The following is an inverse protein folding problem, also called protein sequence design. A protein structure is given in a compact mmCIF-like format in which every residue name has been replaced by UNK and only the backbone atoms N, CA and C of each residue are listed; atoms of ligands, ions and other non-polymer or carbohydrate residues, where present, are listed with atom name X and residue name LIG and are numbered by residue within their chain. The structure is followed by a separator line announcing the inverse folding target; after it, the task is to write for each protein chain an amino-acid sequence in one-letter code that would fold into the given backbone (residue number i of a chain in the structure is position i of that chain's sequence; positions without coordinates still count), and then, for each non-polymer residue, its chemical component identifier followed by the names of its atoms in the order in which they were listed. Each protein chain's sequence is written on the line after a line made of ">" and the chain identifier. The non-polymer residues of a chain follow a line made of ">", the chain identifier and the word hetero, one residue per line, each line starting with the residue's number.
data_IF_177588160383
#
_entry.id   IF_177588160383
#
_cell.length_a   1.000
_cell.length_b   1.000
_cell.length_c   1.000
_cell.angle_alpha   90.00
_cell.angle_beta   90.00
_cell.angle_gamma   90.00
#
_symmetry.space_group_name_H-M   'P 1'
#
loop_
_entity.id
_entity.type
_entity.pdbx_description
1 polymer ?
#
# COMPACT_ATOMS: atom_id res chain seq x y z
N UNK A 1 22.26 -60.30 -5.90
CA UNK A 1 22.06 -59.91 -4.95
C UNK A 1 22.05 -58.27 -5.09
N UNK A 2 21.10 -57.51 -4.88
CA UNK A 2 21.21 -55.70 -5.02
C UNK A 2 21.38 -55.52 -3.19
N UNK A 3 21.92 -54.89 -3.44
CA UNK A 3 22.42 -54.27 -1.73
C UNK A 3 21.44 -52.71 -2.00
N UNK A 4 20.42 -53.33 -1.11
CA UNK A 4 19.41 -51.51 -0.60
C UNK A 4 20.83 -50.81 0.08
N UNK A 5 19.97 -49.20 -0.38
CA UNK A 5 20.75 -48.19 0.41
C UNK A 5 20.38 -48.25 1.37
N UNK A 6 21.32 -48.35 2.69
CA UNK A 6 21.03 -47.85 3.98
C UNK A 6 20.64 -46.28 4.05
N UNK A 7 19.48 -46.54 5.17
CA UNK A 7 19.53 -44.39 5.15
C UNK A 7 20.42 -44.10 6.13
N UNK A 8 20.39 -42.64 5.32
CA UNK A 8 21.44 -41.42 6.10
C UNK A 8 20.68 -41.20 7.04
N UNK A 9 21.19 -41.60 8.39
CA UNK A 9 20.50 -40.94 9.54
C UNK A 9 20.94 -39.08 9.51
N UNK A 10 19.46 -38.79 9.80
CA UNK A 10 19.78 -37.28 10.13
C UNK A 10 20.73 -36.94 10.89
N UNK A 11 21.75 -35.91 10.66
CA UNK A 11 22.42 -35.76 12.34
C UNK A 11 21.35 -34.83 13.10
N UNK A 12 21.69 -35.73 14.26
CA UNK A 12 20.90 -35.24 15.62
C UNK A 12 21.10 -33.62 15.56
N UNK A 13 19.51 -32.28 15.97
CA UNK A 13 19.53 -31.71 16.01
C UNK A 13 20.45 -31.10 17.11
N UNK A 14 21.77 -30.63 16.52
CA UNK A 14 22.22 -29.46 17.84
C UNK A 14 21.63 -28.52 18.24
N UNK A 15 21.50 -28.23 19.61
CA UNK A 15 21.30 -27.53 20.15
C UNK A 15 21.38 -25.83 19.63
N UNK A 16 20.44 -25.24 18.91
CA UNK A 16 20.72 -24.04 17.89
C UNK A 16 20.99 -22.88 18.78
N UNK A 17 22.48 -22.83 19.01
CA UNK A 17 22.90 -21.31 19.35
C UNK A 17 22.70 -20.41 18.05
N UNK A 18 22.76 -19.11 18.51
CA UNK A 18 22.67 -18.05 18.12
C UNK A 18 23.55 -18.19 16.53
N UNK A 19 24.07 -19.05 15.81
CA UNK A 19 25.05 -19.05 14.99
C UNK A 19 24.12 -19.69 13.96
N UNK A 20 23.34 -20.43 14.12
CA UNK A 20 22.93 -21.15 12.31
C UNK A 20 21.72 -20.20 11.53
N UNK A 21 21.06 -19.36 12.60
CA UNK A 21 20.19 -18.39 12.33
C UNK A 21 21.00 -17.06 11.54
N UNK A 22 22.38 -16.61 12.47
CA UNK A 22 23.34 -15.59 11.85
C UNK A 22 23.74 -15.93 10.20
N UNK A 23 24.22 -17.17 10.11
CA UNK A 23 24.83 -17.93 8.95
C UNK A 23 23.58 -17.54 7.58
N UNK A 24 22.40 -18.05 8.39
CA UNK A 24 20.99 -18.59 7.17
C UNK A 24 20.82 -17.04 6.56
N UNK A 25 21.16 -15.88 8.05
CA UNK A 25 20.75 -14.33 7.60
C UNK A 25 21.40 -14.07 6.38
N UNK A 26 22.68 -13.76 6.90
CA UNK A 26 23.65 -13.45 5.76
C UNK A 26 23.16 -14.24 4.06
N UNK A 27 23.11 -15.51 4.46
CA UNK A 27 22.99 -16.43 2.88
C UNK A 27 21.69 -15.76 2.42
N UNK A 28 20.46 -15.56 2.86
CA UNK A 28 19.37 -14.89 2.64
C UNK A 28 19.85 -13.25 1.83
N UNK A 29 20.59 -12.37 2.57
CA UNK A 29 21.26 -11.16 2.28
C UNK A 29 22.46 -11.42 0.89
N UNK A 30 22.75 -12.27 0.82
CA UNK A 30 23.69 -12.84 -0.28
C UNK A 30 22.80 -12.97 -2.01
N UNK A 31 21.79 -13.63 -1.22
CA UNK A 31 20.84 -13.79 -2.30
C UNK A 31 19.36 -12.68 -2.87
N UNK A 32 20.25 -11.70 -1.71
CA UNK A 32 19.49 -10.35 -2.29
C UNK A 32 18.08 -9.84 -1.50
N UNK A 33 17.91 -10.41 -0.52
CA UNK A 33 16.81 -10.43 -0.04
C UNK A 33 17.29 -9.14 1.37
N UNK A 34 16.20 -8.49 1.31
CA UNK A 34 16.11 -6.87 2.03
C UNK A 34 15.97 -7.31 3.55
N UNK A 35 16.69 -6.65 4.25
CA UNK A 35 16.99 -7.14 5.98
C UNK A 35 15.65 -7.50 6.32
N UNK A 36 14.57 -6.30 6.20
CA UNK A 36 12.83 -6.47 6.78
C UNK A 36 12.07 -7.85 6.53
N UNK A 37 12.88 -8.48 5.12
CA UNK A 37 12.87 -9.67 4.55
C UNK A 37 13.10 -10.67 5.42
N UNK A 38 14.12 -10.37 5.50
CA UNK A 38 15.29 -11.36 6.40
C UNK A 38 14.93 -11.55 7.96
N UNK A 39 14.49 -10.48 8.87
CA UNK A 39 13.56 -10.19 9.78
C UNK A 39 12.64 -10.97 9.76
N UNK A 40 11.59 -10.68 9.15
CA UNK A 40 10.52 -11.44 8.78
C UNK A 40 10.91 -12.86 8.92
N UNK A 41 11.60 -13.26 8.02
CA UNK A 41 11.63 -14.88 7.88
C UNK A 41 12.60 -15.78 9.24
N UNK A 42 13.16 -14.84 10.16
CA UNK A 42 13.68 -15.80 10.94
C UNK A 42 12.78 -15.05 12.29
N UNK A 43 11.98 -14.42 12.58
CA UNK A 43 11.06 -14.23 13.23
C UNK A 43 9.79 -15.49 13.00
N UNK A 44 9.47 -15.84 11.85
CA UNK A 44 8.96 -17.87 11.67
C UNK A 44 9.50 -18.45 11.66
N UNK A 45 10.64 -18.64 11.85
CA UNK A 45 11.30 -19.81 12.04
C UNK A 45 11.98 -19.92 13.62
N UNK A 46 12.17 -19.09 14.46
CA UNK A 46 11.99 -18.75 15.85
C UNK A 46 10.85 -19.12 16.82
N UNK A 47 9.87 -19.33 15.84
CA UNK A 47 8.36 -19.99 16.79
C UNK A 47 8.62 -21.41 16.40
N UNK A 48 9.40 -21.88 15.55
CA UNK A 48 9.20 -23.04 15.21
C UNK A 48 10.17 -23.75 15.87
N UNK A 49 9.50 -25.66 15.75
CA UNK A 49 10.86 -26.26 15.98
C UNK A 49 10.86 -27.95 15.46
N UNK A 50 12.06 -28.46 15.16
CA UNK A 50 12.31 -29.81 14.69
C UNK A 50 12.83 -29.58 13.12
N UNK A 51 12.65 -30.69 12.06
CA UNK A 51 12.57 -30.82 10.96
C UNK A 51 11.82 -29.68 10.09
N UNK A 52 12.42 -29.43 8.53
CA UNK A 52 11.49 -28.60 7.92
C UNK A 52 10.32 -28.91 8.06
N UNK A 53 9.86 -30.40 7.53
CA UNK A 53 8.72 -30.88 7.20
C UNK A 53 7.91 -30.83 9.06
N UNK A 54 8.01 -31.00 9.78
CA UNK A 54 7.36 -30.94 11.26
C UNK A 54 7.54 -29.24 11.51
N UNK A 55 8.35 -28.22 11.06
CA UNK A 55 8.02 -27.14 10.79
C UNK A 55 6.85 -26.69 10.19
N UNK A 56 6.82 -26.89 8.84
CA UNK A 56 5.97 -27.29 7.94
C UNK A 56 4.05 -27.39 8.68
N UNK A 57 4.04 -28.78 8.84
CA UNK A 57 3.20 -29.49 9.90
C UNK A 57 2.60 -27.99 10.85
N UNK A 58 3.56 -27.57 11.69
CA UNK A 58 3.19 -26.77 12.98
C UNK A 58 2.68 -25.45 12.63
N UNK A 59 3.11 -25.40 11.18
CA UNK A 59 2.34 -24.12 10.55
C UNK A 59 0.95 -23.91 9.82
N UNK A 60 1.12 -25.18 9.35
CA UNK A 60 -0.30 -25.75 9.01
C UNK A 60 -1.41 -25.67 10.14
N UNK A 61 -1.08 -26.20 11.02
CA UNK A 61 -2.28 -26.45 11.99
C UNK A 61 -2.38 -24.81 13.08
N UNK A 62 -1.21 -24.40 12.47
CA UNK A 62 -1.36 -22.70 13.11
C UNK A 62 -2.50 -22.10 13.05
N UNK A 63 -3.35 -21.67 13.92
CA UNK A 63 -4.53 -20.33 13.65
C UNK A 63 -3.78 -19.00 12.78
N UNK A 64 -2.83 -18.91 12.23
CA UNK A 64 -2.37 -18.10 11.33
C UNK A 64 -3.43 -17.36 9.77
N UNK A 65 -3.84 -16.64 9.55
CA UNK A 65 -3.81 -16.39 8.10
C UNK A 65 -2.93 -16.72 7.42
N UNK A 66 -3.94 -17.26 5.99
CA UNK A 66 -3.35 -17.64 5.03
C UNK A 66 -1.94 -17.29 4.53
N UNK A 67 -1.68 -15.70 4.17
CA UNK A 67 -0.96 -15.23 3.84
C UNK A 67 0.54 -15.55 4.64
N UNK A 68 0.36 -15.35 6.08
CA UNK A 68 1.64 -15.41 7.45
C UNK A 68 1.63 -17.06 7.04
N UNK A 69 0.72 -18.29 6.83
CA UNK A 69 1.16 -19.24 6.74
C UNK A 69 2.19 -19.21 5.27
N UNK A 70 1.65 -18.77 4.01
CA UNK A 70 2.65 -19.08 3.07
C UNK A 70 4.15 -18.19 3.18
N UNK A 71 3.94 -17.21 3.60
CA UNK A 71 5.44 -16.67 4.27
C UNK A 71 6.32 -17.42 4.62
N UNK A 72 5.79 -18.01 5.96
CA UNK A 72 5.88 -18.91 7.08
C UNK A 72 6.92 -20.05 5.81
N UNK A 73 5.85 -21.07 5.32
CA UNK A 73 6.24 -21.67 4.32
C UNK A 73 7.37 -21.53 3.42
N UNK A 74 7.60 -20.32 2.71
CA UNK A 74 8.86 -19.80 1.89
C UNK A 74 9.43 -19.73 2.88
N UNK A 75 9.72 -19.18 3.56
CA UNK A 75 10.72 -19.45 4.68
C UNK A 75 11.67 -20.72 5.05
N UNK A 76 11.21 -21.29 5.58
CA UNK A 76 10.74 -22.77 5.58
C UNK A 76 11.55 -23.39 4.43
N UNK A 77 11.17 -23.72 3.44
CA UNK A 77 11.83 -23.71 2.11
C UNK A 77 12.91 -23.52 2.37
N UNK A 78 13.26 -21.92 2.10
CA UNK A 78 14.19 -21.49 2.13
C UNK A 78 15.57 -21.92 3.05
N UNK A 79 15.48 -22.01 4.27
CA UNK A 79 15.93 -23.05 5.89
C UNK A 79 16.19 -23.94 5.15
N UNK A 80 15.92 -24.79 4.28
CA UNK A 80 16.07 -26.32 4.46
C UNK A 80 17.06 -26.11 2.97
N UNK A 81 16.83 -25.64 2.03
CA UNK A 81 17.47 -25.08 0.82
C UNK A 81 19.15 -25.02 1.41
N UNK A 82 19.12 -23.58 2.62
CA UNK A 82 19.78 -23.57 3.29
C UNK A 82 20.91 -24.70 3.99
N UNK A 83 20.05 -25.21 4.95
CA UNK A 83 20.79 -26.54 5.53
C UNK A 83 21.53 -27.83 4.19
N UNK A 84 21.28 -27.67 3.14
CA UNK A 84 21.51 -28.54 2.09
C UNK A 84 20.33 -29.70 1.66
N UNK A 85 18.99 -30.03 2.37
CA UNK A 85 18.39 -30.43 2.32
C UNK A 85 16.74 -29.84 1.58
N UNK A 86 16.96 -29.16 0.14
CA UNK A 86 15.90 -29.17 -0.08
C UNK A 86 14.39 -29.83 -0.40
N UNK A 87 13.22 -28.74 0.70
CA UNK A 87 12.33 -29.59 0.64
C UNK A 87 11.25 -29.42 -0.55
N UNK A 88 10.20 -30.13 -1.14
CA UNK A 88 8.69 -29.55 -2.02
C UNK A 88 8.03 -28.75 -1.41
N UNK A 89 7.82 -27.88 -1.57
CA UNK A 89 6.90 -26.85 -1.51
C UNK A 89 5.63 -27.38 -1.40
N UNK A 90 4.99 -27.24 -0.44
CA UNK A 90 3.23 -27.82 -0.67
C UNK A 90 2.84 -26.47 -1.35
N UNK A 91 1.49 -27.39 -2.29
CA UNK A 91 0.61 -26.47 -2.64
C UNK A 91 -0.65 -25.91 -1.54
N UNK A 92 0.04 -24.73 -1.36
CA UNK A 92 -0.82 -23.87 -0.10
C UNK A 92 -1.37 -23.06 -1.18
N UNK A 93 -2.67 -22.75 -0.70
CA UNK A 93 -3.80 -21.73 -1.67
C UNK A 93 -4.01 -20.51 -0.48
N UNK A 94 -3.57 -19.85 -1.47
CA UNK A 94 -4.35 -18.15 0.00
C UNK A 94 -5.33 -17.44 -0.77
N UNK A 95 -6.34 -17.55 0.56
CA UNK A 95 -7.44 -16.89 -0.23
C UNK A 95 -7.65 -15.67 0.50
N UNK A 96 -7.75 -14.51 -0.25
CA UNK A 96 -7.64 -13.36 0.04
C UNK A 96 -8.96 -12.64 -0.59
N UNK A 97 -9.80 -12.92 0.44
CA UNK A 97 -11.17 -12.26 0.02
C UNK A 97 -11.39 -11.00 0.87
N UNK A 98 -10.33 -10.33 1.23
CA UNK A 98 -10.65 -8.87 2.01
C UNK A 98 -10.84 -7.79 0.79
N UNK A 99 -11.71 -7.17 0.96
CA UNK A 99 -11.72 -5.87 0.08
C UNK A 99 -11.16 -5.00 0.67
N UNK A 100 -10.74 -4.00 0.02
CA UNK A 100 -9.31 -3.35 -0.15
C UNK A 100 -10.31 -1.82 0.57
N UNK A 101 -10.14 -1.59 2.06
CA UNK A 101 -10.91 -0.30 2.56
C UNK A 101 -9.95 0.65 1.62
N UNK A 102 -11.16 1.85 1.48
CA UNK A 102 -10.78 3.47 0.80
C UNK A 102 -11.46 3.83 1.62
N UNK A 103 -11.13 5.01 2.24
CA UNK A 103 -12.39 6.03 3.33
C UNK A 103 -12.36 6.95 1.87
N UNK A 104 -13.73 7.08 2.25
CA UNK A 104 -14.30 8.56 1.38
C UNK A 104 -13.75 9.83 1.54
N UNK A 105 -13.65 10.84 0.36
CA UNK A 105 -13.52 11.75 0.25
C UNK A 105 -13.46 13.24 1.67
N UNK A 106 -14.54 12.73 1.92
CA UNK A 106 -15.03 13.76 3.08
C UNK A 106 -14.54 13.24 4.54
N UNK A 107 -14.23 11.72 4.95
CA UNK A 107 -13.57 10.92 5.96
C UNK A 107 -11.96 11.70 5.70
N UNK A 108 -11.26 12.04 4.86
CA UNK A 108 -10.17 12.21 4.84
C UNK A 108 -9.94 13.51 4.76
N UNK A 109 -10.72 14.47 4.39
CA UNK A 109 -10.91 16.03 5.12
C UNK A 109 -11.47 16.10 6.54
N UNK A 110 -11.77 15.57 7.04
CA UNK A 110 -12.59 15.35 8.17
C UNK A 110 -10.78 14.61 9.49
N UNK A 111 -10.44 14.02 8.70
CA UNK A 111 -9.01 13.10 9.18
C UNK A 111 -8.00 14.34 9.26
N UNK A 112 -7.70 15.13 8.19
CA UNK A 112 -6.53 16.57 8.12
C UNK A 112 -7.08 17.39 8.63
N UNK A 113 -7.88 17.52 8.77
CA UNK A 113 -9.02 18.97 9.37
C UNK A 113 -8.77 19.17 11.18
N UNK A 114 -9.09 17.85 11.68
CA UNK A 114 -8.71 17.66 13.18
C UNK A 114 -6.92 17.33 13.71
N UNK A 115 -6.70 16.91 12.42
CA UNK A 115 -5.14 16.60 13.03
C UNK A 115 -4.32 18.26 13.02
N UNK A 116 -3.80 18.16 14.45
CA UNK A 116 -3.25 19.38 14.83
C UNK A 116 -2.15 19.35 14.97
N UNK A 117 -1.34 18.71 14.90
CA UNK A 117 0.84 18.49 14.91
C UNK A 117 0.44 18.68 12.93
N UNK A 118 1.27 19.64 12.88
CA UNK A 118 1.45 20.15 11.56
C UNK A 118 2.29 19.35 10.70
N UNK A 119 3.37 18.60 11.79
CA UNK A 119 4.15 17.50 11.00
C UNK A 119 3.38 16.03 10.70
N UNK A 120 2.11 16.06 11.20
CA UNK A 120 1.85 14.73 10.94
C UNK A 120 0.69 15.14 10.06
N UNK A 121 0.19 16.70 9.98
CA UNK A 121 -0.62 16.36 8.92
C UNK A 121 -0.17 17.14 7.74
N UNK A 122 1.26 17.16 7.87
CA UNK A 122 2.75 17.70 6.24
C UNK A 122 2.44 16.09 5.76
N UNK A 123 2.87 15.15 7.15
CA UNK A 123 2.29 13.33 6.55
C UNK A 123 1.83 13.29 5.73
N UNK A 124 0.44 13.11 6.51
CA UNK A 124 -0.57 12.64 5.97
C UNK A 124 -0.91 13.35 4.46
N UNK A 125 -1.30 14.54 4.25
CA UNK A 125 -0.75 15.71 3.14
C UNK A 125 -0.02 14.82 2.07
N UNK A 126 0.58 14.71 2.17
CA UNK A 126 1.83 14.34 1.47
C UNK A 126 1.48 12.55 0.42
N UNK A 127 0.83 11.80 1.84
CA UNK A 127 0.30 10.42 1.42
C UNK A 127 -0.90 10.35 0.60
N UNK A 128 -1.76 12.05 0.93
CA UNK A 128 -2.90 12.12 0.20
C UNK A 128 -2.74 12.37 -1.57
N UNK A 129 -1.52 13.10 -1.20
CA UNK A 129 -1.55 13.53 -2.99
C UNK A 129 -0.68 13.38 -3.30
N UNK A 130 0.00 12.01 -3.20
CA UNK A 130 1.31 11.48 -3.94
C UNK A 130 1.08 9.96 -3.87
N UNK A 131 0.12 9.14 -3.10
CA UNK A 131 0.02 8.01 -2.78
C UNK A 131 1.26 7.71 -1.98
N UNK A 132 2.41 8.34 -1.40
CA UNK A 132 3.76 7.87 -0.95
C UNK A 132 3.27 7.09 0.90
N UNK A 133 4.09 5.98 0.73
CA UNK A 133 3.97 4.86 1.72
C UNK A 133 4.62 5.44 2.77
N UNK A 134 4.80 5.13 4.03
CA UNK A 134 5.16 5.79 5.69
C UNK A 134 6.98 5.45 5.38
N UNK A 135 7.29 4.47 4.44
CA UNK A 135 8.90 4.40 4.72
C UNK A 135 9.37 5.29 3.38
N UNK A 136 8.70 5.83 2.28
CA UNK A 136 8.85 6.84 1.26
C UNK A 136 8.71 8.22 1.96
N UNK A 137 7.96 8.84 3.02
CA UNK A 137 8.22 9.68 3.20
C UNK A 137 8.97 9.95 4.51
N UNK A 138 9.30 8.98 5.23
CA UNK A 138 10.22 9.06 6.39
C UNK A 138 12.01 9.49 5.89
N UNK A 139 11.79 8.84 4.42
CA UNK A 139 13.14 9.10 3.41
C UNK A 139 13.13 10.56 2.86
N UNK A 140 12.05 11.61 3.24
CA UNK A 140 12.47 12.68 2.01
C UNK A 140 13.24 13.22 3.11
N UNK A 141 13.80 14.20 2.22
CA UNK A 141 14.62 15.47 2.56
C UNK A 141 14.61 16.67 1.59
N UNK A 142 15.04 17.52 2.39
CA UNK A 142 14.82 18.82 1.72
C UNK A 142 15.21 18.88 0.41
N UNK A 143 16.10 18.04 0.06
CA UNK A 143 16.27 18.31 -1.68
C UNK A 143 15.10 17.43 -2.05
N UNK A 144 14.32 17.09 -1.93
CA UNK A 144 12.94 16.45 -2.70
C UNK A 144 12.27 17.68 -2.74
N UNK A 145 12.20 18.80 -2.16
CA UNK A 145 11.36 19.27 -2.36
C UNK A 145 11.50 21.21 -3.31
N UNK A 146 10.73 21.31 -3.74
CA UNK A 146 11.17 22.56 -4.92
C UNK A 146 9.91 23.11 -4.46
N UNK A 147 10.19 24.54 -3.97
CA UNK A 147 9.34 24.97 -3.39
C UNK A 147 8.47 26.09 -4.27
N UNK A 148 9.59 26.80 -5.54
CA UNK A 148 9.60 27.50 -6.16
C UNK A 148 8.33 26.91 -7.44
N UNK A 149 8.44 25.30 -7.94
CA UNK A 149 7.56 24.71 -8.97
C UNK A 149 6.38 24.36 -7.93
N UNK A 150 6.60 24.37 -6.37
CA UNK A 150 5.44 23.54 -5.88
C UNK A 150 5.76 22.00 -6.19
N UNK A 151 6.84 21.03 -6.18
CA UNK A 151 7.10 19.61 -6.63
C UNK A 151 7.60 19.22 -5.56
N UNK A 152 7.40 17.86 -5.70
CA UNK A 152 7.69 16.74 -4.24
C UNK A 152 8.45 15.75 -5.18
N UNK A 153 9.39 15.36 -4.92
CA UNK A 153 9.84 13.59 -5.59
C UNK A 153 10.14 12.74 -4.71
N UNK A 154 9.05 11.77 -4.85
CA UNK A 154 9.25 10.21 -4.46
C UNK A 154 9.87 9.98 -4.79
N UNK A 155 11.35 8.79 -4.26
CA UNK A 155 12.03 8.48 -4.81
C UNK A 155 11.56 6.73 -4.33
N UNK A 156 11.14 6.03 -5.23
CA UNK A 156 11.10 4.70 -5.13
C UNK A 156 11.76 3.89 -4.33
N UNK A 157 11.21 3.07 -3.80
CA UNK A 157 11.55 2.14 -2.71
C UNK A 157 11.15 0.42 -3.06
N UNK A 158 11.61 -0.27 -3.04
CA UNK A 158 11.24 -1.82 -3.33
C UNK A 158 10.88 -1.60 -4.83
N UNK A 159 11.75 -1.71 -5.22
CA UNK A 159 11.31 -1.46 -7.40
C UNK A 159 10.42 -0.68 -7.62
N UNK A 160 9.46 0.44 -6.83
CA UNK A 160 9.06 1.15 -7.06
C UNK A 160 9.94 2.59 -8.01
N UNK A 161 9.05 3.18 -9.31
CA UNK A 161 10.00 4.32 -9.90
C UNK A 161 9.92 5.61 -9.22
N UNK A 162 10.82 6.19 -9.34
CA UNK A 162 10.87 8.02 -8.74
C UNK A 162 9.80 8.46 -9.87
N UNK A 163 8.88 9.29 -8.92
CA UNK A 163 8.17 9.82 -9.36
C UNK A 163 8.25 11.67 -9.02
N UNK A 164 7.62 12.71 -9.77
CA UNK A 164 7.84 13.93 -8.81
C UNK A 164 6.41 14.21 -9.46
N UNK A 165 5.68 14.83 -8.18
CA UNK A 165 4.46 15.08 -7.85
C UNK A 165 3.93 16.81 -7.44
N UNK A 166 3.27 17.51 -8.62
CA UNK A 166 3.11 18.94 -8.09
C UNK A 166 2.15 18.61 -6.98
N UNK A 167 2.40 19.35 -5.99
CA UNK A 167 1.94 19.94 -4.80
C UNK A 167 0.88 20.82 -4.27
N UNK A 168 -0.09 20.87 -3.64
CA UNK A 168 -1.10 21.72 -2.94
C UNK A 168 -0.20 22.64 -2.61
N UNK A 169 -0.59 24.42 -2.61
CA UNK A 169 -0.42 25.46 -1.79
C UNK A 169 -0.75 25.09 -0.53
N UNK A 170 -1.44 24.43 0.34
CA UNK A 170 -1.91 23.70 1.58
C UNK A 170 -0.65 22.89 1.62
N UNK A 171 -0.38 22.03 1.39
CA UNK A 171 0.64 21.06 1.44
C UNK A 171 2.53 21.72 1.34
N UNK A 172 2.68 22.87 0.47
CA UNK A 172 3.52 23.65 0.14
C UNK A 172 3.88 24.82 1.87
N UNK A 173 2.51 25.38 1.95
CA UNK A 173 2.61 25.82 3.11
C UNK A 173 2.85 25.51 4.53
N UNK A 174 2.60 24.13 4.75
CA UNK A 174 2.48 22.73 5.95
C UNK A 174 4.36 23.01 6.05
N UNK A 175 4.69 22.52 4.64
CA UNK A 175 6.28 22.34 5.00
C UNK A 175 7.01 23.78 4.79
N UNK A 176 6.67 24.45 4.63
CA UNK A 176 6.87 25.75 5.34
C UNK A 176 7.60 26.05 6.50
N UNK A 177 6.21 25.75 7.46
CA UNK A 177 6.17 26.00 8.39
C UNK A 177 6.73 24.61 9.42
N UNK A 178 7.54 23.54 8.71
CA UNK A 178 8.50 22.81 9.44
C UNK A 178 10.17 23.53 9.89
N UNK A 179 10.64 23.03 10.64
CA UNK A 179 11.73 23.31 11.17
C UNK A 179 12.91 22.59 10.14
N UNK A 180 13.88 23.48 9.37
CA UNK A 180 14.89 23.12 8.69
C UNK A 180 16.01 22.42 9.33
N UNK A 181 16.12 21.98 10.57
CA UNK A 181 17.24 21.47 11.29
C UNK A 181 17.94 20.11 10.81
N UNK A 182 17.58 19.52 10.04
CA UNK A 182 18.12 18.36 9.23
C UNK A 182 18.05 18.00 7.94
N UNK A 183 19.12 17.62 7.13
CA UNK A 183 18.59 16.79 6.09
C UNK A 183 17.05 16.14 5.62
N UNK A 184 16.67 15.53 6.43
CA UNK A 184 15.28 14.85 6.20
C UNK A 184 13.97 16.15 6.90
N UNK A 185 12.57 16.01 6.15
CA UNK A 185 12.18 16.56 6.51
C UNK A 185 11.28 16.52 8.05
N UNK A 186 11.33 14.55 8.22
CA UNK A 186 10.76 14.03 9.32
C UNK A 186 11.74 13.67 10.28
N UNK A 187 11.91 14.18 11.33
CA UNK A 187 12.47 13.32 12.15
C UNK A 187 12.19 12.09 12.87
N UNK A 188 11.25 11.04 12.24
CA UNK A 188 10.74 10.41 13.48
C UNK A 188 11.81 9.09 12.96
N UNK A 189 12.01 8.31 14.09
CA UNK A 189 13.10 7.41 14.71
C UNK A 189 12.76 6.06 13.37
N UNK A 190 11.86 5.84 13.03
CA UNK A 190 11.52 4.77 11.49
C UNK A 190 9.96 5.28 11.22
N UNK A 191 10.03 4.15 9.97
CA UNK A 191 8.52 4.40 9.06
C UNK A 191 7.89 3.69 10.15
N UNK A 192 7.55 3.12 11.27
CA UNK A 192 6.99 2.58 11.77
C UNK A 192 6.21 3.68 12.68
N UNK A 193 7.17 3.91 13.13
CA UNK A 193 6.91 5.30 14.72
C UNK A 193 5.46 6.56 13.84
N UNK A 194 5.94 6.43 12.54
CA UNK A 194 4.29 7.05 11.25
C UNK A 194 3.65 6.68 11.58
N UNK A 195 3.64 4.96 11.55
CA UNK A 195 1.98 3.99 11.64
C UNK A 195 1.43 4.23 12.96
N UNK A 196 2.52 3.98 14.06
CA UNK A 196 1.92 4.37 15.10
C UNK A 196 1.48 5.86 15.42
N UNK A 197 1.52 6.20 15.26
CA UNK A 197 1.02 7.97 15.41
C UNK A 197 -0.70 7.94 14.67
N UNK A 198 -0.15 7.50 13.72
CA UNK A 198 -1.53 7.20 12.83
C UNK A 198 -2.51 6.52 13.68
N UNK A 199 -1.96 4.97 13.86
CA UNK A 199 -2.59 4.50 15.11
C UNK A 199 -3.38 5.03 16.26
N UNK A 200 -3.11 5.84 16.65
CA UNK A 200 -3.20 6.55 18.04
C UNK A 200 -4.02 7.66 17.95
N UNK A 201 -4.07 7.89 16.70
CA UNK A 201 -4.82 8.97 16.23
C UNK A 201 -6.22 9.33 15.65
N UNK A 202 -6.36 7.77 15.01
CA UNK A 202 -7.86 7.02 14.58
C UNK A 202 -8.33 6.68 15.53
N UNK A 203 -7.71 6.54 16.46
CA UNK A 203 -8.57 5.57 17.70
C UNK A 203 -8.72 6.74 18.59
N UNK A 204 -7.94 7.82 19.27
CA UNK A 204 -8.88 8.99 19.43
C UNK A 204 -9.75 10.09 18.56
N UNK A 205 -9.63 10.06 17.58
CA UNK A 205 -10.33 10.85 16.48
C UNK A 205 -11.88 9.92 16.91
N UNK A 206 -12.03 8.51 16.16
CA UNK A 206 -13.09 7.71 16.52
C UNK A 206 -13.91 8.07 17.38
N UNK A 207 -12.95 7.94 19.03
CA UNK A 207 -14.05 8.28 20.60
C UNK A 207 -14.24 9.57 20.29
N UNK A 208 -13.51 10.87 19.68
CA UNK A 208 -13.91 12.04 19.78
C UNK A 208 -15.46 12.50 18.94
N UNK A 209 -15.28 11.64 17.86
CA UNK A 209 -16.29 11.72 16.90
C UNK A 209 -17.74 11.06 16.99
N UNK A 210 -17.10 9.89 17.81
CA UNK A 210 -18.09 8.79 17.54
C UNK A 210 -18.44 7.72 16.64
N UNK A 211 -17.88 8.27 15.45
CA UNK A 211 -17.43 7.44 14.35
C UNK A 211 -16.34 6.32 14.54
N UNK A 212 -16.92 5.04 14.65
CA UNK A 212 -16.07 4.05 14.48
C UNK A 212 -15.07 3.69 13.14
N UNK A 213 -15.50 4.59 12.01
CA UNK A 213 -15.18 4.11 10.72
C UNK A 213 -13.54 4.90 10.75
N UNK A 214 -13.41 5.66 11.70
CA UNK A 214 -11.77 6.39 11.47
C UNK A 214 -10.81 4.90 12.16
N UNK A 215 -11.78 4.26 12.77
CA UNK A 215 -10.47 2.61 13.40
C UNK A 215 -10.08 1.91 12.19
N UNK A 216 -10.80 2.03 11.06
CA UNK A 216 -10.32 1.37 9.76
C UNK A 216 -9.34 2.34 9.00
N UNK A 217 -9.12 3.31 9.11
CA UNK A 217 -8.15 4.65 8.96
C UNK A 217 -6.34 3.86 9.29
N UNK A 218 -5.89 3.08 8.43
CA UNK A 218 -4.31 2.72 8.55
C UNK A 218 -3.59 3.90 7.97
N UNK A 219 -2.23 3.62 7.78
CA UNK A 219 -1.07 4.66 7.08
C UNK A 219 -1.69 4.60 5.41
N UNK A 220 -1.66 3.37 5.14
CA UNK A 220 -1.29 2.57 3.66
C UNK A 220 -3.17 2.81 3.03
N UNK A 221 -4.26 3.06 3.77
CA UNK A 221 -5.31 3.35 3.72
C UNK A 221 -5.28 4.98 2.89
N UNK A 222 -4.37 6.19 3.09
CA UNK A 222 -4.66 7.38 2.13
C UNK A 222 -3.30 6.97 0.84
N UNK A 223 -2.95 6.06 0.71
CA UNK A 223 -2.05 5.46 -0.69
C UNK A 223 -3.76 4.80 -1.24
N UNK A 224 -4.35 3.83 -0.70
CA UNK A 224 -5.17 3.80 -1.40
C UNK A 224 -6.26 4.49 -1.73
N UNK A 225 -6.66 5.82 -1.09
CA UNK A 225 -7.52 7.07 -1.39
C UNK A 225 -6.89 7.56 -2.67
N UNK A 226 -5.04 7.98 -2.29
CA UNK A 226 -4.72 9.04 -3.33
C UNK A 226 -4.60 8.03 -4.61
N UNK A 227 -4.55 6.67 -5.15
CA UNK A 227 -4.24 6.01 -6.21
C UNK A 227 -6.17 5.55 -6.61
N UNK A 228 -7.32 6.02 -5.72
CA UNK A 228 -8.58 5.74 -6.01
C UNK A 228 -9.26 7.00 -6.37
N UNK A 229 -8.45 8.44 -6.02
CA UNK A 229 -8.83 9.35 -6.12
C UNK A 229 -8.13 10.13 -7.68
N UNK A 230 -6.67 9.54 -7.66
CA UNK A 230 -6.39 10.09 -9.25
C UNK A 230 -7.28 9.04 -10.10
N UNK A 231 -7.40 7.52 -10.19
CA UNK A 231 -8.36 7.28 -10.82
C UNK A 231 -9.41 8.04 -11.43
N UNK A 232 -10.67 7.84 -10.41
CA UNK A 232 -11.66 9.14 -9.71
C UNK A 232 -11.78 10.00 -10.84
N UNK A 233 -10.51 10.77 -10.61
CA UNK A 233 -10.73 12.02 -11.53
C UNK A 233 -10.40 11.99 -13.34
N UNK A 234 -9.55 11.12 -13.07
CA UNK A 234 -8.61 11.23 -14.53
C UNK A 234 -9.15 9.69 -15.48
N UNK A 235 -9.73 8.67 -15.33
CA UNK A 235 -10.64 7.60 -15.57
C UNK A 235 -9.21 6.77 -16.60
N UNK A 236 -8.01 7.09 -16.30
CA UNK A 236 -6.74 6.86 -17.20
C UNK A 236 -6.10 5.73 -15.94
N UNK A 237 -6.40 4.65 -16.48
CA UNK A 237 -5.59 3.10 -15.71
C UNK A 237 -3.85 3.35 -16.24
N UNK A 238 -3.38 3.54 -17.00
CA UNK A 238 -2.35 3.87 -17.57
C UNK A 238 -1.29 5.30 -17.05
N UNK A 239 -1.91 6.07 -16.66
CA UNK A 239 -1.87 7.56 -15.96
C UNK A 239 -1.48 6.97 -14.23
N UNK A 240 -2.80 6.61 -14.14
CA UNK A 240 -3.09 5.99 -12.25
C UNK A 240 -1.68 4.79 -12.03
N UNK A 241 -1.72 4.11 -13.46
CA UNK A 241 -0.41 3.49 -13.06
C UNK A 241 1.41 4.06 -12.50
N UNK A 242 1.14 4.79 -13.43
CA UNK A 242 2.55 6.00 -13.42
C UNK A 242 2.66 6.46 -12.16
N UNK A 243 0.92 7.24 -11.64
CA UNK A 243 0.77 7.95 -10.47
C UNK A 243 1.17 7.35 -9.09
N UNK A 244 0.81 5.62 -9.36
CA UNK A 244 1.15 4.97 -8.28
C UNK A 244 2.25 4.38 -8.11
N UNK A 245 3.24 4.51 -8.95
CA UNK A 245 4.34 3.78 -9.00
C UNK A 245 4.68 1.92 -8.74
N UNK A 246 3.44 1.86 -9.94
CA UNK A 246 3.44 0.88 -9.79
C UNK A 246 4.09 -0.36 -11.28
N UNK A 247 5.16 -1.24 -10.63
CA UNK A 247 5.32 -1.72 -11.98
C UNK A 247 5.20 -2.87 -12.78
N UNK A 248 3.44 -3.17 -11.62
CA UNK A 248 2.27 -4.26 -12.45
C UNK A 248 0.66 -3.81 -12.39
N UNK A 249 0.78 -3.47 -13.92
CA UNK A 249 -1.11 -2.55 -13.78
C UNK A 249 -1.73 -3.63 -12.89
N UNK A 250 -1.94 -4.79 -12.69
CA UNK A 250 -2.65 -6.03 -11.61
C UNK A 250 -2.95 -5.10 -10.42
N UNK A 251 -1.72 -4.49 -9.99
CA UNK A 251 -1.77 -3.56 -8.82
C UNK A 251 -2.72 -2.59 -8.98
N UNK A 252 -2.68 -1.99 -10.25
CA UNK A 252 -3.72 -0.77 -10.14
C UNK A 252 -5.32 -0.94 -10.02
N UNK A 253 -5.08 -2.01 -11.35
CA UNK A 253 -6.77 -2.78 -11.76
C UNK A 253 -7.65 -2.56 -10.18
N UNK A 254 -6.72 -2.91 -8.90
CA UNK A 254 -8.11 -3.39 -8.07
C UNK A 254 -8.56 -1.98 -7.66
N UNK A 255 -8.12 -0.57 -8.53
CA UNK A 255 -8.52 0.39 -7.71
C UNK A 255 -9.73 0.80 -8.32
N UNK A 256 -9.55 0.15 -9.40
CA UNK A 256 -11.11 0.37 -10.54
C UNK A 256 -12.50 0.60 -9.95
N UNK A 257 -12.39 -0.85 -9.08
CA UNK A 257 -14.24 -1.42 -8.54
C UNK A 257 -14.15 -0.47 -7.52
N UNK A 258 -13.10 -0.14 -6.96
CA UNK A 258 -13.40 0.77 -5.68
C UNK A 258 -13.77 2.15 -5.84
N UNK A 259 -13.89 2.92 -7.04
CA UNK A 259 -13.81 4.22 -7.49
C UNK A 259 -15.95 4.25 -7.32
N UNK A 260 -16.41 2.99 -8.14
CA UNK A 260 -17.97 2.95 -8.08
C UNK A 260 -18.53 3.20 -7.54
N UNK A 261 -18.18 2.90 -5.85
CA UNK A 261 -18.29 3.42 -4.65
C UNK A 261 -18.79 4.96 -4.24
N UNK A 262 -18.04 5.72 -4.90
CA UNK A 262 -18.22 6.93 -4.67
C UNK A 262 -18.98 7.64 -5.63
N UNK A 263 -19.69 7.37 -6.53
CA UNK A 263 -20.42 7.23 -7.69
C UNK A 263 -22.19 6.95 -7.35
N UNK A 264 -22.39 7.66 -6.26
CA UNK A 264 -23.64 7.98 -6.09
C UNK A 264 -25.13 7.99 -7.27
N UNK A 265 -25.71 7.43 -7.34
CA UNK A 265 -26.61 7.03 -8.64
C UNK A 265 -27.44 8.72 -8.74
N UNK A 266 -27.24 9.04 -7.84
CA UNK A 266 -27.71 10.66 -7.93
C UNK A 266 -26.75 11.90 -8.04
N UNK A 267 -25.35 11.68 -8.48
CA UNK A 267 -24.78 12.43 -8.17
C UNK A 267 -24.01 12.56 -9.94
N UNK A 268 -25.22 13.02 -10.77
CA UNK A 268 -25.16 13.14 -12.24
C UNK A 268 -25.52 14.50 -12.31
N UNK A 269 -24.64 15.04 -13.18
CA UNK A 269 -25.33 16.75 -13.72
C UNK A 269 -25.60 16.22 -15.23
N UNK A 270 -27.19 15.66 -15.03
CA UNK A 270 -28.15 15.83 -16.27
C UNK A 270 -28.66 17.25 -17.13
N UNK A 271 -27.78 16.97 -18.55
CA UNK A 271 -28.10 17.86 -19.40
C UNK A 271 -28.73 17.72 -21.10
N UNK A 272 -29.58 18.70 -21.57
CA UNK A 272 -30.21 17.68 -22.40
C UNK A 272 -29.98 18.24 -23.79
N UNK A 273 -29.12 18.07 -24.66
CA UNK A 273 -28.69 18.57 -26.12
C UNK A 273 -30.17 18.53 -27.16
N UNK A 274 -30.50 19.84 -27.58
CA UNK A 274 -31.87 19.40 -28.78
C UNK A 274 -31.30 19.19 -30.13
N UNK A 275 -30.21 19.70 -30.68
CA UNK A 275 -29.04 19.73 -31.69
C UNK A 275 -27.64 18.86 -31.63
N UNK A 276 -27.43 18.18 -32.54
CA UNK A 276 -25.60 18.26 -32.87
C UNK A 276 -24.85 19.13 -32.01
N UNK A 277 -25.48 20.09 -32.39
CA UNK A 277 -23.85 21.22 -32.28
C UNK A 277 -23.94 21.64 -30.45
N UNK A 278 -24.91 21.39 -29.92
CA UNK A 278 -25.16 21.60 -28.44
C UNK A 278 -24.21 20.20 -27.88
N UNK A 279 -24.81 18.98 -28.52
CA UNK A 279 -24.09 17.48 -28.12
C UNK A 279 -22.90 17.83 -28.72
N UNK A 280 -22.21 18.59 -29.21
CA UNK A 280 -20.78 18.00 -28.87
C UNK A 280 -20.21 19.32 -28.40
N UNK A 281 -20.54 20.53 -28.16
CA UNK A 281 -20.25 21.27 -26.91
C UNK A 281 -20.39 20.73 -25.57
N UNK A 282 -21.28 19.86 -25.40
CA UNK A 282 -21.37 18.64 -23.89
C UNK A 282 -20.51 17.70 -24.01
N UNK A 283 -20.36 17.25 -25.04
CA UNK A 283 -19.13 15.87 -24.99
C UNK A 283 -17.48 16.52 -24.91
N UNK A 284 -17.33 18.04 -25.78
CA UNK A 284 -16.22 18.56 -25.33
C UNK A 284 -15.72 18.94 -24.19
N UNK A 285 -16.93 19.26 -23.14
CA UNK A 285 -17.19 19.60 -21.55
C UNK A 285 -17.15 18.34 -21.09
N UNK A 286 -16.86 17.46 -21.31
CA UNK A 286 -16.62 16.04 -20.84
C UNK A 286 -18.03 15.36 -19.86
N UNK A 287 -19.55 15.94 -21.01
CA UNK A 287 -20.22 15.36 -20.80
C UNK A 287 -20.46 13.71 -21.71
N UNK A 288 -20.87 12.38 -21.11
CA UNK A 288 -21.29 11.37 -21.43
C UNK A 288 -22.48 11.13 -22.24
N UNK A 289 -22.78 10.87 -23.50
CA UNK A 289 -24.30 10.35 -24.17
C UNK A 289 -24.73 9.33 -23.25
N UNK A 290 -25.90 9.41 -22.67
CA UNK A 290 -26.71 8.61 -22.14
C UNK A 290 -27.65 7.54 -23.10
N UNK A 291 -28.11 8.71 -23.61
CA UNK A 291 -29.13 8.34 -24.75
C UNK A 291 -29.82 9.13 -25.80
N UNK A 292 -30.41 8.73 -27.08
CA UNK A 292 -30.91 9.58 -27.60
C UNK A 292 -32.43 9.64 -27.95
N UNK A 293 -33.05 10.46 -27.47
CA UNK A 293 -34.39 10.69 -27.27
C UNK A 293 -35.31 11.01 -28.64
N UNK A 294 -36.19 11.11 -28.66
CA UNK A 294 -36.91 12.09 -29.82
C UNK A 294 -36.99 13.13 -29.55
N UNK A 295 -36.55 13.60 -28.65
CA UNK A 295 -36.60 15.36 -28.60
C UNK A 295 -35.05 15.36 -28.28
N UNK A 296 -34.04 15.11 -28.81
CA UNK A 296 -32.75 15.28 -28.46
C UNK A 296 -31.50 14.53 -27.99
N UNK A 297 -30.50 15.13 -27.36
CA UNK A 297 -29.85 13.52 -26.64
C UNK A 297 -29.83 14.20 -25.00
N UNK A 298 -29.58 12.92 -24.22
CA UNK A 298 -29.78 12.80 -22.84
C UNK A 298 -28.21 12.58 -22.50
N UNK A 299 -27.37 13.43 -21.77
CA UNK A 299 -25.85 13.42 -21.54
C UNK A 299 -25.90 13.76 -19.52
N UNK A 300 -24.76 12.98 -19.37
CA UNK A 300 -24.45 13.18 -17.89
C UNK A 300 -23.08 13.49 -17.51
N UNK A 301 -22.58 13.61 -16.76
CA UNK A 301 -21.29 13.96 -16.53
C UNK A 301 -21.18 14.04 -14.43
N UNK A 302 -20.23 13.45 -14.06
CA UNK A 302 -20.41 12.58 -12.85
C UNK A 302 -19.93 14.19 -11.97
N UNK A 303 -20.93 14.69 -10.87
CA UNK A 303 -20.50 15.71 -10.35
C UNK A 303 -19.23 15.56 -9.88
N UNK A 304 -18.28 16.71 -9.96
CA UNK A 304 -17.11 16.93 -9.41
C UNK A 304 -17.43 16.87 -7.68
N UNK A 305 -17.03 16.05 -6.71
CA UNK A 305 -16.85 16.07 -5.48
C UNK A 305 -16.04 17.36 -5.14
N UNK A 306 -16.49 18.42 -4.51
CA UNK A 306 -15.95 19.44 -4.10
C UNK A 306 -15.48 19.39 -2.88
#
# INVERSE_FOLDING_TARGET
>A
MGSNPTPRTLPEPTVLGTTPFLNFAMWLIKKGNRESTVERKLRFLKQLKGSPEEMITQVLANNWVDKSKANAINAICQYAEFLGFPIKKPDFRVYNNREMYVPNPEMVKQFLYRLRSIKLRAVVSIAVETGASAGEIWRLTWKDVNFQNKTLTIRGVKGHRTFTYSISDELTTLLLQLPKTEDRIFNYKDADNINDFIEDYRKRLAKETGNPDFLKIHFHTFRHFAISWFYFKTKDIVETQRFARHCNIQNTLRYVHTVKSWIKENEFDVVYAEDKTELTKYLDEGYELVAKTEWGYCLRKPKALT
#
